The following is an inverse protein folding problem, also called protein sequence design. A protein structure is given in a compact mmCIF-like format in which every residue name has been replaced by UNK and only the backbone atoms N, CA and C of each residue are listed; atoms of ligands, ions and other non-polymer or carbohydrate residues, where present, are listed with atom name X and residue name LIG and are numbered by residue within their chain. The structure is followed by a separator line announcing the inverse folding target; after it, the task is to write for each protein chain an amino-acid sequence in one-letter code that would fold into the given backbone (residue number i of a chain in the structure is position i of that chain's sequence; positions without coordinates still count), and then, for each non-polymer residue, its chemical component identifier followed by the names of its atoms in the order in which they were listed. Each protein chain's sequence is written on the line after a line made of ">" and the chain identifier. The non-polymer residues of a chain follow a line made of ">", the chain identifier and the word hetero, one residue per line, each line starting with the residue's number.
data_IF_222899285483
#
_entry.id   IF_222899285483
#
_cell.length_a   1.000
_cell.length_b   1.000
_cell.length_c   1.000
_cell.angle_alpha   90.00
_cell.angle_beta   90.00
_cell.angle_gamma   90.00
#
_symmetry.space_group_name_H-M   'P 1'
#
loop_
_entity.id
_entity.type
_entity.pdbx_description
1 polymer ?
#
# COMPACT_ATOMS: atom_id res chain seq x y z
N UNK A 1 -1.97 -37.36 -7.08
CA UNK A 1 -0.45 -36.87 -6.69
C UNK A 1 -0.63 -36.89 -4.68
N UNK A 2 0.74 -37.21 -3.85
CA UNK A 2 0.72 -36.98 -3.36
C UNK A 2 0.63 -35.26 -2.82
N UNK A 3 0.14 -34.79 -1.32
CA UNK A 3 0.54 -33.69 -1.22
C UNK A 3 1.70 -32.93 -0.59
N UNK A 4 2.24 -32.16 -1.30
CA UNK A 4 3.39 -31.29 -0.76
C UNK A 4 3.33 -31.00 0.47
N UNK A 5 4.81 -31.59 1.40
CA UNK A 5 4.97 -31.31 2.80
C UNK A 5 4.71 -30.12 3.29
N UNK A 6 4.35 -29.91 4.57
CA UNK A 6 5.00 -28.04 4.28
C UNK A 6 6.20 -27.58 4.44
N UNK A 7 7.51 -28.23 5.12
CA UNK A 7 8.41 -28.51 5.00
C UNK A 7 9.09 -28.24 3.48
N UNK A 8 8.99 -28.79 2.48
CA UNK A 8 9.20 -28.79 1.69
C UNK A 8 8.41 -27.76 1.22
N UNK A 9 7.22 -27.55 0.99
CA UNK A 9 6.84 -25.83 0.27
C UNK A 9 7.35 -24.52 1.13
N UNK A 10 8.24 -24.56 2.51
CA UNK A 10 9.09 -23.58 2.86
C UNK A 10 10.33 -23.07 2.26
N UNK A 11 10.82 -24.43 2.07
CA UNK A 11 12.32 -24.77 1.73
C UNK A 11 11.96 -23.97 -0.01
N UNK A 12 11.04 -24.56 -0.73
CA UNK A 12 10.88 -24.00 -2.23
C UNK A 12 10.72 -22.70 -1.75
N UNK A 13 9.47 -21.80 -0.92
CA UNK A 13 9.66 -20.44 -1.25
C UNK A 13 10.64 -19.69 -0.37
N UNK A 14 11.62 -20.25 0.22
CA UNK A 14 12.80 -19.63 0.53
C UNK A 14 13.58 -19.37 -0.62
N UNK A 15 13.67 -20.81 -1.47
CA UNK A 15 14.19 -20.70 -2.67
C UNK A 15 14.01 -20.07 -3.87
N UNK A 16 12.65 -19.46 -3.49
CA UNK A 16 12.14 -18.74 -5.09
C UNK A 16 12.19 -17.09 -4.47
N UNK A 17 12.60 -16.87 -2.91
CA UNK A 17 12.60 -15.30 -2.38
C UNK A 17 14.21 -14.96 -2.68
N UNK A 18 15.29 -16.22 -2.10
CA UNK A 18 16.39 -15.84 -2.37
C UNK A 18 16.72 -15.36 -4.17
N UNK A 19 16.15 -16.27 -4.93
CA UNK A 19 16.84 -16.04 -6.60
C UNK A 19 15.92 -14.41 -6.97
N UNK A 20 14.53 -14.29 -6.30
CA UNK A 20 14.39 -13.31 -6.57
C UNK A 20 15.19 -11.75 -5.48
N UNK A 21 16.00 -12.27 -4.88
CA UNK A 21 16.76 -11.11 -4.32
C UNK A 21 17.72 -11.23 -5.45
N UNK A 22 18.48 -12.13 -5.68
CA UNK A 22 19.34 -12.38 -5.96
C UNK A 22 19.42 -11.20 -7.80
N UNK A 23 17.84 -11.28 -7.91
CA UNK A 23 17.53 -11.27 -9.55
C UNK A 23 17.55 -9.48 -9.78
N UNK A 24 16.75 -9.35 -8.56
CA UNK A 24 16.01 -7.85 -8.44
C UNK A 24 16.87 -7.38 -7.86
N UNK A 25 17.58 -7.25 -6.54
CA UNK A 25 18.21 -7.04 -5.43
C UNK A 25 17.13 -5.96 -4.86
N UNK A 26 17.66 -4.70 -4.13
CA UNK A 26 16.75 -4.49 -3.15
C UNK A 26 15.45 -3.64 -3.89
N UNK A 27 14.27 -3.84 -3.57
CA UNK A 27 13.24 -3.10 -4.12
C UNK A 27 12.84 -2.00 -3.27
N UNK A 28 12.89 -1.19 -3.50
CA UNK A 28 12.90 0.81 -3.51
C UNK A 28 11.28 0.80 -3.88
N UNK A 29 10.66 1.53 -3.10
CA UNK A 29 9.31 2.13 -3.40
C UNK A 29 9.31 3.36 -4.65
N UNK A 30 8.50 2.78 -5.61
CA UNK A 30 8.96 3.68 -6.89
C UNK A 30 8.23 5.33 -6.51
N UNK A 31 7.22 5.60 -5.25
CA UNK A 31 6.39 6.63 -5.18
C UNK A 31 7.27 7.82 -4.76
N UNK A 32 7.32 9.07 -4.63
CA UNK A 32 8.19 9.87 -4.07
C UNK A 32 7.02 10.36 -3.16
N UNK A 33 7.64 10.28 -2.08
CA UNK A 33 7.38 10.97 -1.08
C UNK A 33 8.77 11.31 -0.12
N UNK A 34 8.57 12.28 1.52
CA UNK A 34 9.41 12.74 2.28
C UNK A 34 9.17 12.04 4.06
N UNK A 35 7.75 11.85 4.09
CA UNK A 35 6.92 11.65 4.94
C UNK A 35 5.81 10.68 5.33
N UNK A 36 6.15 9.85 6.55
CA UNK A 36 5.03 8.63 6.63
C UNK A 36 3.77 9.21 5.84
N UNK A 37 3.32 10.20 5.87
CA UNK A 37 1.92 11.08 6.07
C UNK A 37 2.23 11.22 3.88
N UNK A 38 3.31 11.38 3.77
CA UNK A 38 3.23 12.27 2.52
C UNK A 38 3.41 10.57 1.19
N UNK A 39 3.81 9.57 1.89
CA UNK A 39 3.89 8.14 1.20
C UNK A 39 2.51 7.74 1.49
N UNK A 40 1.06 7.44 3.03
CA UNK A 40 0.50 7.65 2.50
C UNK A 40 -0.69 8.18 1.53
N UNK A 41 -0.06 9.40 1.42
CA UNK A 41 -1.48 10.10 0.26
C UNK A 41 -0.88 9.46 -1.13
N UNK A 42 0.43 9.59 -1.58
CA UNK A 42 1.00 8.56 -2.31
C UNK A 42 0.48 7.26 -3.05
N UNK A 43 0.28 6.31 -2.21
CA UNK A 43 -0.02 5.09 -2.24
C UNK A 43 -1.72 5.20 -2.39
N UNK A 44 -2.46 5.81 -1.11
CA UNK A 44 -3.87 6.03 -1.78
C UNK A 44 -3.61 6.24 -3.36
N UNK A 45 -2.99 7.90 -3.80
CA UNK A 45 -3.71 8.03 -5.16
C UNK A 45 -3.13 7.07 -5.91
N UNK A 46 -2.32 6.13 -5.48
CA UNK A 46 -1.56 5.16 -6.84
C UNK A 46 -2.61 3.95 -7.09
N UNK A 47 -3.72 3.80 -6.18
CA UNK A 47 -5.04 3.31 -6.45
C UNK A 47 -5.77 2.68 -7.98
N UNK A 48 -5.69 1.90 -8.66
CA UNK A 48 -5.59 2.11 -10.35
C UNK A 48 -5.05 3.08 -11.14
N UNK A 49 -3.57 3.21 -10.48
CA UNK A 49 -2.75 4.35 -11.43
C UNK A 49 -1.71 4.18 -11.50
N UNK A 50 -0.92 4.59 -12.24
CA UNK A 50 0.66 4.35 -12.19
C UNK A 50 1.15 5.12 -10.97
N UNK A 51 2.51 4.55 -10.85
CA UNK A 51 3.29 5.75 -9.59
C UNK A 51 3.78 6.73 -10.53
N UNK A 52 3.85 5.92 -12.27
CA UNK A 52 4.77 7.59 -12.57
C UNK A 52 3.42 8.98 -13.15
N UNK A 53 2.22 8.03 -13.23
CA UNK A 53 1.17 9.24 -13.14
C UNK A 53 1.05 9.80 -12.15
N UNK A 54 0.93 9.28 -10.53
CA UNK A 54 1.37 9.61 -8.98
C UNK A 54 2.19 11.12 -8.91
N UNK A 55 3.36 9.95 -9.17
CA UNK A 55 4.36 11.09 -9.52
C UNK A 55 4.71 12.53 -10.25
N UNK A 56 3.91 12.59 -10.77
CA UNK A 56 3.45 13.99 -11.87
C UNK A 56 2.70 14.93 -11.17
N UNK A 57 1.64 14.36 -10.32
CA UNK A 57 1.28 15.38 -9.17
C UNK A 57 0.96 15.60 -8.00
N UNK A 58 2.09 14.88 -7.70
CA UNK A 58 2.64 14.86 -5.85
C UNK A 58 3.33 15.73 -5.56
N UNK A 59 4.45 16.24 -6.66
CA UNK A 59 5.12 17.59 -6.23
C UNK A 59 4.32 18.91 -6.13
N UNK A 60 3.32 18.94 -6.49
CA UNK A 60 2.45 20.38 -6.38
C UNK A 60 1.74 20.32 -5.67
N UNK A 61 1.56 19.02 -4.99
CA UNK A 61 -0.04 18.57 -4.35
C UNK A 61 0.99 18.45 -2.75
N UNK A 62 1.85 18.20 -2.75
CA UNK A 62 2.64 18.08 -1.76
C UNK A 62 3.90 19.68 -1.03
N UNK A 63 4.01 20.28 -2.26
CA UNK A 63 4.34 21.72 -1.81
C UNK A 63 3.08 22.39 -1.33
N UNK A 64 1.82 22.42 -1.40
CA UNK A 64 0.91 23.00 -0.98
C UNK A 64 0.29 22.14 0.68
N UNK A 65 0.12 20.88 0.55
CA UNK A 65 -0.92 19.94 1.20
C UNK A 65 0.04 19.37 1.69
N UNK A 66 1.64 19.17 2.15
CA UNK A 66 2.46 17.97 2.55
C UNK A 66 2.18 17.47 4.15
N UNK A 67 1.48 18.29 4.97
CA UNK A 67 1.26 17.66 6.24
C UNK A 67 -0.17 17.61 6.33
N UNK A 68 -0.31 16.63 7.66
CA UNK A 68 -1.81 16.08 7.55
C UNK A 68 -2.43 17.24 7.88
N UNK A 69 -1.71 18.29 8.47
CA UNK A 69 -2.35 19.93 9.00
C UNK A 69 -3.45 20.18 7.48
N UNK A 70 -2.02 20.56 6.55
CA UNK A 70 -2.28 21.68 5.89
C UNK A 70 -3.19 20.73 4.90
N UNK A 71 -3.28 19.36 4.99
CA UNK A 71 -4.53 18.95 3.71
C UNK A 71 -5.55 18.74 4.37
N UNK A 72 -5.94 17.98 5.58
CA UNK A 72 -6.94 18.41 6.30
C UNK A 72 -8.14 19.90 6.68
N UNK A 73 -7.28 21.01 6.24
CA UNK A 73 -8.20 22.09 5.97
C UNK A 73 -7.74 22.54 4.57
N UNK A 74 -7.29 21.88 3.68
CA UNK A 74 -7.55 22.35 2.40
C UNK A 74 -8.83 22.26 1.56
N UNK A 75 -8.87 23.14 0.15
CA UNK A 75 -10.15 23.40 -0.47
C UNK A 75 -10.52 21.97 -1.67
N UNK A 76 -11.11 21.27 -1.90
CA UNK A 76 -11.89 20.05 -2.15
C UNK A 76 -11.31 19.90 -3.58
N UNK A 77 -12.14 22.00 -4.32
CA UNK A 77 -11.48 22.01 -5.70
C UNK A 77 -9.92 21.80 -5.72
N UNK A 78 -9.34 22.63 -5.14
CA UNK A 78 -8.17 22.88 -5.57
C UNK A 78 -7.10 21.66 -5.30
N UNK A 79 -7.37 20.44 -4.51
CA UNK A 79 -6.85 19.14 -4.66
C UNK A 79 -7.54 18.51 -5.62
N UNK A 80 -8.30 18.35 -6.14
CA UNK A 80 -9.29 18.00 -7.00
C UNK A 80 -8.74 18.00 -8.42
N UNK A 81 -8.38 19.33 -8.64
CA UNK A 81 -7.41 20.40 -9.77
C UNK A 81 -6.08 19.70 -9.84
N UNK A 82 -5.44 19.82 -8.85
CA UNK A 82 -4.59 19.36 -8.95
C UNK A 82 -3.82 17.74 -9.21
N UNK A 83 -4.79 17.02 -8.68
CA UNK A 83 -4.76 15.44 -8.89
C UNK A 83 -5.22 14.95 -10.40
N UNK A 84 -6.37 16.02 -10.66
CA UNK A 84 -7.17 15.64 -12.23
C UNK A 84 -6.23 14.73 -13.21
N UNK A 85 -5.22 14.75 -13.34
CA UNK A 85 -4.73 13.84 -14.68
C UNK A 85 -4.60 12.52 -13.91
N UNK A 86 -5.02 11.82 -12.80
CA UNK A 86 -5.25 10.54 -12.14
C UNK A 86 -6.34 10.17 -12.38
N UNK A 87 -6.45 8.62 -12.73
CA UNK A 87 -8.13 8.18 -12.73
C UNK A 87 -9.03 8.75 -10.76
N UNK A 88 -10.10 8.90 -10.96
CA UNK A 88 -11.16 8.88 -9.72
C UNK A 88 -10.80 10.17 -9.27
N UNK A 89 -10.29 11.27 -9.75
CA UNK A 89 -9.51 12.60 -8.84
C UNK A 89 -10.33 12.38 -7.87
N UNK A 90 -11.51 12.95 -8.08
CA UNK A 90 -12.67 13.42 -7.25
C UNK A 90 -12.68 12.50 -5.95
N UNK A 91 -12.84 11.51 -6.45
CA UNK A 91 -13.11 10.29 -4.75
C UNK A 91 -11.90 10.49 -4.20
N UNK A 92 -10.44 10.49 -4.87
CA UNK A 92 -9.19 10.72 -4.14
C UNK A 92 -9.09 12.01 -3.27
N UNK A 93 -9.74 13.05 -4.04
CA UNK A 93 -9.35 14.50 -3.70
C UNK A 93 -10.01 13.96 -1.78
N UNK A 94 -11.72 13.47 -1.87
CA UNK A 94 -12.19 13.62 -1.05
C UNK A 94 -11.28 12.43 0.36
N UNK A 95 -10.49 11.02 0.02
CA UNK A 95 -10.50 10.62 0.32
C UNK A 95 -8.94 11.12 1.22
N UNK A 96 -8.13 11.65 0.20
CA UNK A 96 -6.99 12.74 0.68
C UNK A 96 -7.35 13.66 1.97
N UNK A 97 -8.79 14.63 1.99
CA UNK A 97 -9.06 15.43 2.81
C UNK A 97 -9.36 14.58 4.07
N UNK A 98 -10.27 13.52 3.78
CA UNK A 98 -11.05 12.99 5.00
C UNK A 98 -9.98 12.12 5.96
N UNK A 99 -9.08 11.54 5.08
CA UNK A 99 -7.90 10.76 5.99
C UNK A 99 -6.94 11.39 6.64
N UNK A 100 -6.69 12.92 5.98
CA UNK A 100 -5.86 13.93 6.98
C UNK A 100 -6.25 14.31 7.96
N UNK A 101 -7.94 14.21 8.06
CA UNK A 101 -8.99 15.00 8.88
C UNK A 101 -8.46 14.17 10.06
N UNK A 102 -8.96 12.99 9.85
CA UNK A 102 -8.83 11.53 10.63
C UNK A 102 -7.65 11.07 11.47
N UNK A 103 -6.42 11.68 10.65
CA UNK A 103 -5.05 11.52 11.63
C UNK A 103 -5.02 12.81 12.28
N UNK A 104 -5.46 13.99 11.98
CA UNK A 104 -5.64 14.97 12.88
C UNK A 104 -6.51 14.79 14.00
N UNK A 105 -7.91 14.08 13.79
CA UNK A 105 -8.74 13.81 15.59
C UNK A 105 -7.98 12.55 16.07
N UNK A 106 -7.73 11.52 15.68
CA UNK A 106 -8.00 10.32 15.72
C UNK A 106 -6.36 10.03 16.47
N UNK A 107 -5.36 10.43 15.96
CA UNK A 107 -3.84 10.01 16.14
C UNK A 107 -2.98 11.11 16.36
N UNK A 108 -3.86 12.29 16.49
CA UNK A 108 -2.80 13.57 16.85
C UNK A 108 -1.72 14.11 16.22
N UNK A 109 -2.30 14.21 14.69
CA UNK A 109 -1.58 14.38 13.50
C UNK A 109 -0.76 13.38 13.33
N UNK A 110 -0.14 12.08 13.70
CA UNK A 110 0.73 11.23 13.39
C UNK A 110 -0.18 9.93 12.70
N UNK A 111 0.63 9.17 11.45
CA UNK A 111 0.38 8.18 11.30
C UNK A 111 0.36 7.14 11.77
N UNK A 112 -0.79 6.38 12.42
CA UNK A 112 -0.71 5.52 12.59
C UNK A 112 0.15 3.80 12.43
N UNK A 113 0.95 3.65 13.20
CA UNK A 113 1.68 2.22 13.04
C UNK A 113 1.40 0.94 13.14
N UNK A 114 -0.10 1.12 13.33
CA UNK A 114 -1.06 -0.33 13.38
C UNK A 114 -1.75 -0.66 12.41
N UNK A 115 -1.90 -2.06 11.77
CA UNK A 115 -2.60 -2.19 10.65
C UNK A 115 -3.92 -1.89 10.86
N UNK A 116 -4.53 -2.28 12.02
CA UNK A 116 -5.86 -2.12 12.02
C UNK A 116 -6.34 -0.62 12.03
N UNK A 117 -6.02 -0.05 12.81
CA UNK A 117 -5.47 1.89 12.53
C UNK A 117 -5.37 2.45 11.44
N UNK A 118 -4.80 1.50 10.82
CA UNK A 118 -4.42 2.06 9.24
C UNK A 118 -5.74 2.17 8.35
N UNK A 119 -6.19 0.81 8.81
CA UNK A 119 -7.17 0.28 8.08
C UNK A 119 -8.47 1.02 8.25
N UNK A 120 -8.63 2.06 9.16
CA UNK A 120 -9.86 2.87 9.23
C UNK A 120 -9.82 4.24 8.41
N UNK A 121 -8.19 4.23 8.10
CA UNK A 121 -8.52 5.74 7.67
C UNK A 121 -8.94 5.31 6.15
N UNK A 122 -9.53 6.66 5.82
CA UNK A 122 -9.93 6.95 4.83
C UNK A 122 -9.67 6.40 3.07
N UNK A 123 -10.28 5.20 2.41
CA UNK A 123 -9.25 5.07 1.31
C UNK A 123 -8.02 4.18 1.47
N UNK A 124 -7.56 3.71 2.83
CA UNK A 124 -6.67 3.29 3.11
C UNK A 124 -6.98 1.46 3.26
N UNK A 125 -7.15 0.32 2.19
CA UNK A 125 -7.51 -0.48 2.34
C UNK A 125 -5.85 -1.58 3.21
N UNK A 126 -6.29 -2.83 3.23
CA UNK A 126 -5.07 -3.56 3.91
C UNK A 126 -3.79 -4.04 2.86
N UNK A 127 -3.63 -3.69 2.07
CA UNK A 127 -2.75 -3.61 1.37
C UNK A 127 -1.85 -2.44 1.00
N UNK A 128 -2.58 -0.96 1.13
CA UNK A 128 -2.21 0.15 1.28
C UNK A 128 -1.68 1.00 2.44
N UNK A 129 -2.41 -0.09 3.67
CA UNK A 129 -1.65 -0.36 5.25
C UNK A 129 -0.30 -1.11 5.28
N UNK A 130 -0.27 -2.56 4.22
CA UNK A 130 0.86 -3.04 4.76
C UNK A 130 2.11 -2.05 3.73
N UNK A 131 1.98 -1.44 2.86
CA UNK A 131 2.82 -0.74 1.65
C UNK A 131 3.43 0.37 2.80
N UNK A 132 2.64 0.98 3.72
CA UNK A 132 2.85 2.23 4.39
C UNK A 132 3.49 2.19 5.31
N UNK A 133 3.14 0.81 6.25
CA UNK A 133 3.56 0.13 7.17
C UNK A 133 5.37 -0.34 6.93
N UNK A 134 5.31 -1.24 6.38
CA UNK A 134 6.66 -1.87 5.92
C UNK A 134 7.67 -0.18 5.76
N UNK A 135 7.35 0.29 4.15
CA UNK A 135 8.16 1.11 3.62
C UNK A 135 8.59 2.40 4.58
N UNK A 136 7.41 3.35 5.47
CA UNK A 136 8.09 4.23 6.31
C UNK A 136 8.38 3.70 7.66
N UNK A 137 7.95 2.65 8.19
CA UNK A 137 8.16 2.21 9.40
C UNK A 137 8.54 1.07 9.59
N UNK A 138 9.00 0.31 8.76
CA UNK A 138 10.01 -0.84 8.68
C UNK A 138 9.27 -1.82 9.62
N UNK A 139 7.95 -2.05 9.53
CA UNK A 139 6.60 -3.25 10.29
C UNK A 139 6.22 -3.39 9.20
N UNK A 140 6.37 -5.21 9.40
CA UNK A 140 6.01 -6.21 8.48
C UNK A 140 5.32 -6.89 9.02
N UNK A 141 4.22 -6.86 9.26
CA UNK A 141 2.77 -7.27 9.73
C UNK A 141 2.38 -8.13 8.66
N UNK A 142 2.19 -7.93 7.63
CA UNK A 142 1.55 -8.45 6.75
C UNK A 142 2.34 -8.68 5.38
N UNK A 143 1.57 -9.01 4.23
CA UNK A 143 2.06 -9.24 2.60
C UNK A 143 1.72 -8.35 1.52
N UNK A 144 1.86 -6.91 0.96
CA UNK A 144 0.62 -6.20 0.10
C UNK A 144 0.30 -7.08 -1.10
N UNK A 145 -0.56 -7.71 -0.88
CA UNK A 145 -1.30 -8.85 -1.91
C UNK A 145 -2.20 -7.75 -2.90
N UNK A 146 -1.58 -7.71 -4.65
CA UNK A 146 -1.76 -7.20 -5.17
C UNK A 146 -2.34 -8.59 -6.37
N UNK A 147 -2.63 -8.31 -7.60
CA UNK A 147 -3.35 -8.88 -8.43
C UNK A 147 -2.08 -9.76 -9.23
N UNK A 148 -0.55 -9.18 -8.86
CA UNK A 148 0.72 -9.78 -9.25
C UNK A 148 1.22 -11.15 -8.62
N UNK A 149 0.91 -10.57 -7.13
CA UNK A 149 1.54 -10.75 -5.74
C UNK A 149 0.44 -12.62 -5.68
N UNK A 150 -1.08 -12.16 -5.96
CA UNK A 150 -1.78 -12.98 -5.79
C UNK A 150 -1.55 -13.99 -7.01
N UNK A 151 -1.64 -13.62 -8.24
CA UNK A 151 -1.40 -14.78 -9.21
C UNK A 151 -0.31 -15.66 -9.36
N UNK A 152 0.92 -15.01 -8.70
CA UNK A 152 2.23 -15.32 -8.78
C UNK A 152 2.46 -16.55 -7.46
N UNK A 153 1.60 -16.32 -6.73
CA UNK A 153 1.19 -16.93 -5.49
C UNK A 153 0.50 -18.12 -5.76
N UNK A 154 -0.49 -18.43 -6.60
CA UNK A 154 -1.52 -19.21 -6.77
C UNK A 154 -0.53 -20.25 -8.34
N UNK A 155 0.09 -19.51 -8.73
CA UNK A 155 0.93 -20.31 -10.20
C UNK A 155 2.08 -21.19 -9.64
N UNK A 156 2.92 -20.68 -8.23
CA UNK A 156 4.19 -21.11 -7.81
C UNK A 156 3.05 -22.19 -6.09
N UNK A 157 2.13 -22.36 -6.60
CA UNK A 157 0.97 -23.68 -5.41
C UNK A 157 1.35 -22.65 -3.89
N UNK A 158 1.81 -21.59 -3.94
CA UNK A 158 2.49 -21.44 -2.43
C UNK A 158 0.81 -21.22 -1.74
N UNK A 159 0.25 -20.14 -2.68
CA UNK A 159 -1.67 -19.96 -2.14
C UNK A 159 -2.66 -21.32 -2.91
N UNK A 160 -3.54 -21.89 -2.11
CA UNK A 160 -4.43 -23.03 -2.74
C UNK A 160 -5.24 -22.59 -3.12
N UNK A 161 -6.21 -23.20 -3.75
CA UNK A 161 -7.71 -23.11 -4.70
C UNK A 161 -8.79 -22.18 -3.74
N UNK A 162 -8.45 -22.39 -2.46
CA UNK A 162 -9.46 -21.88 -1.40
C UNK A 162 -9.10 -20.60 -0.86
N UNK A 163 -7.73 -19.85 -1.23
CA UNK A 163 -7.09 -18.87 -1.62
C UNK A 163 -7.75 -17.81 -2.25
N UNK A 164 -8.94 -17.59 -2.63
CA UNK A 164 -9.70 -17.13 -3.65
C UNK A 164 -9.59 -15.34 -3.67
N UNK A 165 -9.37 -15.14 -2.50
CA UNK A 165 -8.99 -13.78 -2.16
C UNK A 165 -7.71 -13.15 -1.99
N UNK A 166 -7.05 -12.00 -2.05
CA UNK A 166 -6.08 -10.86 -1.52
C UNK A 166 -5.86 -11.28 -0.31
N UNK A 167 -6.83 -10.96 0.79
CA UNK A 167 -6.54 -11.52 2.01
C UNK A 167 -6.39 -13.05 2.24
N UNK A 168 -6.77 -14.19 1.91
CA UNK A 168 -6.91 -15.00 1.95
C UNK A 168 -5.28 -15.94 1.22
N UNK A 169 -4.96 -15.37 0.52
CA UNK A 169 -3.71 -15.34 0.24
C UNK A 169 -2.79 -15.11 1.19
N UNK A 170 -2.75 -13.64 1.23
CA UNK A 170 -1.77 -13.17 2.38
C UNK A 170 -1.89 -14.11 3.67
N UNK A 171 -2.83 -14.46 4.18
CA UNK A 171 -2.84 -16.08 5.55
C UNK A 171 -2.32 -17.02 4.42
N UNK A 172 -2.10 -17.44 3.52
CA UNK A 172 -1.99 -18.41 2.96
C UNK A 172 -0.14 -18.53 2.54
N UNK A 173 0.50 -17.41 2.54
CA UNK A 173 1.68 -17.01 2.41
C UNK A 173 2.44 -16.86 3.84
N UNK A 174 1.83 -15.94 4.71
CA UNK A 174 1.56 -16.14 6.36
C UNK A 174 2.16 -17.16 7.23
N UNK A 175 1.37 -17.99 6.49
CA UNK A 175 1.23 -19.74 7.30
C UNK A 175 2.28 -20.45 6.50
N UNK A 176 2.95 -20.26 5.75
CA UNK A 176 4.46 -20.90 5.20
C UNK A 176 5.72 -21.09 6.41
#
# INVERSE_FOLDING_TARGET
>A
MAREKKADKLARALAVAERMNGHYGEAACALHYTTPFTLTIAVLLSAQTTDAGVNKVTPELFSKYGTPQAMAQADFEDIARIIRPIGFYRTKAKNCIACAQMIMSDFGGEVPRDIDQMQKLPGVGRKTANVVLNEAFGIVEGIAVDTHVFRIAHKLKFAGPSADTPAKTEEALLSL
#
